data_IF_484988140699
#
_entry.id   IF_484988140699
#
_cell.length_a   1.000
_cell.length_b   1.000
_cell.length_c   1.000
_cell.angle_alpha   90.00
_cell.angle_beta   90.00
_cell.angle_gamma   90.00
#
_symmetry.space_group_name_H-M   'P 1'
#
loop_
_entity.id
_entity.type
_entity.pdbx_description
1 polymer ?
#
# COMPACT_ATOMS: atom_id res chain seq x y z
N UNK A 1 19.22 -7.71 18.78
CA UNK A 1 18.79 -8.36 20.17
C UNK A 1 17.98 -9.33 20.52
N UNK A 2 18.33 -10.24 21.91
CA UNK A 2 17.52 -10.96 22.21
C UNK A 2 16.38 -11.09 22.83
N UNK A 3 15.31 -11.88 22.70
CA UNK A 3 13.84 -11.70 23.53
C UNK A 3 13.45 -10.96 25.33
N UNK A 4 15.11 -11.35 25.55
CA UNK A 4 14.95 -10.81 26.98
C UNK A 4 15.64 -9.57 27.22
N UNK A 5 16.18 -9.45 26.27
CA UNK A 5 16.64 -7.48 26.33
C UNK A 5 16.14 -6.50 26.09
N UNK A 6 15.07 -7.35 24.83
CA UNK A 6 13.92 -6.67 24.49
C UNK A 6 12.51 -6.75 25.48
N UNK A 7 12.45 -7.36 26.25
CA UNK A 7 11.37 -7.51 27.54
C UNK A 7 11.74 -6.60 28.64
N UNK A 8 13.13 -6.12 29.18
CA UNK A 8 14.26 -5.68 29.56
C UNK A 8 14.08 -4.22 29.12
N UNK A 9 13.98 -3.99 28.31
CA UNK A 9 13.86 -2.95 27.36
C UNK A 9 12.40 -2.01 27.72
N UNK A 10 11.25 -2.80 27.29
CA UNK A 10 10.01 -2.37 27.44
C UNK A 10 9.27 -2.19 28.91
N UNK A 11 10.11 -3.09 30.33
CA UNK A 11 10.09 -2.60 31.32
C UNK A 11 10.92 -1.53 31.99
N UNK A 12 11.96 -0.68 31.39
CA UNK A 12 12.02 0.36 31.34
C UNK A 12 11.53 1.73 31.00
N UNK A 13 10.80 1.25 30.08
CA UNK A 13 10.02 2.60 29.60
C UNK A 13 9.19 2.84 30.01
N UNK A 14 9.14 4.60 29.81
CA UNK A 14 7.68 4.89 30.53
C UNK A 14 6.46 4.54 29.88
N UNK A 15 5.27 4.66 30.53
CA UNK A 15 4.34 4.74 29.17
C UNK A 15 3.93 5.57 28.26
N UNK A 16 4.15 6.75 28.67
CA UNK A 16 4.60 7.78 27.12
C UNK A 16 5.44 6.79 26.01
N UNK A 17 6.41 6.49 26.46
CA UNK A 17 7.35 5.81 25.46
C UNK A 17 6.45 4.43 24.87
N UNK A 18 6.03 3.83 25.82
CA UNK A 18 5.78 2.56 25.13
C UNK A 18 4.41 2.80 24.29
N UNK A 19 3.28 3.69 24.63
CA UNK A 19 2.49 4.35 23.90
C UNK A 19 2.63 5.06 22.38
N UNK A 20 4.16 5.83 22.67
CA UNK A 20 4.51 6.06 21.11
C UNK A 20 4.99 4.80 20.23
N UNK A 21 5.17 3.97 20.68
CA UNK A 21 5.45 3.03 19.71
C UNK A 21 4.38 2.41 19.01
N UNK A 22 3.14 2.72 19.62
CA UNK A 22 1.68 2.77 19.57
C UNK A 22 1.45 3.56 18.15
N UNK A 23 1.55 4.89 18.21
CA UNK A 23 1.64 5.44 17.07
C UNK A 23 2.39 5.57 15.77
N UNK A 24 1.53 5.77 14.82
CA UNK A 24 2.24 6.38 13.48
C UNK A 24 1.69 7.42 13.16
N UNK A 25 2.94 8.62 13.32
CA UNK A 25 2.57 9.73 12.25
C UNK A 25 3.15 9.72 11.10
N UNK A 26 2.39 11.02 10.15
CA UNK A 26 2.94 11.72 9.13
C UNK A 26 4.15 12.20 8.74
N UNK A 27 4.83 12.17 7.80
CA UNK A 27 6.14 12.31 7.69
C UNK A 27 6.04 14.41 7.73
N UNK A 28 5.15 14.74 7.89
CA UNK A 28 5.11 16.24 7.99
C UNK A 28 5.35 16.45 8.71
N UNK A 29 4.99 15.79 10.20
CA UNK A 29 5.77 16.63 11.73
C UNK A 29 7.46 16.44 11.35
N UNK A 30 8.05 15.64 10.62
CA UNK A 30 9.40 15.38 10.97
C UNK A 30 10.42 16.18 9.61
N UNK A 31 9.33 16.63 8.35
CA UNK A 31 10.05 16.86 7.14
C UNK A 31 8.58 17.43 6.34
N UNK A 32 8.68 18.66 6.21
CA UNK A 32 7.91 19.36 5.02
C UNK A 32 7.79 18.96 3.79
N UNK A 33 8.50 18.74 2.97
CA UNK A 33 7.95 17.92 1.77
C UNK A 33 7.95 16.24 1.71
N UNK A 34 7.39 15.89 3.01
CA UNK A 34 6.64 14.60 3.24
C UNK A 34 5.58 14.18 2.27
N UNK A 35 5.83 13.17 1.89
CA UNK A 35 4.51 12.75 0.92
C UNK A 35 3.26 12.27 1.44
N UNK A 36 2.24 13.64 1.29
CA UNK A 36 0.84 12.68 2.30
C UNK A 36 -0.13 11.60 2.05
N UNK A 37 -0.42 10.64 1.88
CA UNK A 37 -1.13 9.92 1.06
C UNK A 37 -2.93 9.91 2.09
N UNK A 38 -3.09 10.64 2.97
CA UNK A 38 -4.25 11.05 3.56
C UNK A 38 -4.46 12.21 4.34
N UNK A 39 -5.90 12.74 4.76
CA UNK A 39 -6.09 13.84 5.27
C UNK A 39 -5.61 14.07 6.51
N UNK A 40 -4.42 15.03 6.85
CA UNK A 40 -4.03 15.00 8.28
C UNK A 40 -5.48 16.27 8.93
N UNK A 41 -5.20 15.49 10.51
CA UNK A 41 -6.29 16.40 10.66
C UNK A 41 -6.34 17.49 11.82
N UNK A 42 -6.78 18.03 12.18
CA UNK A 42 -6.62 19.39 13.25
C UNK A 42 -6.07 19.74 13.76
N UNK A 43 -5.94 18.17 15.05
CA UNK A 43 -5.82 17.93 15.92
C UNK A 43 -3.98 17.68 15.88
N UNK A 44 -3.11 18.29 16.82
CA UNK A 44 -2.03 18.82 16.85
C UNK A 44 -1.60 17.34 17.61
N UNK A 45 -0.49 16.54 17.54
CA UNK A 45 0.18 15.44 18.63
C UNK A 45 0.37 16.26 19.27
N UNK A 46 0.42 16.09 20.70
CA UNK A 46 1.45 16.25 21.90
C UNK A 46 3.41 16.05 21.83
N UNK A 47 4.35 17.06 22.15
CA UNK A 47 5.30 17.21 22.27
C UNK A 47 5.92 15.91 22.02
N UNK A 48 5.28 15.00 23.56
CA UNK A 48 5.69 13.79 23.84
C UNK A 48 5.58 12.66 22.66
N UNK A 49 4.33 12.74 21.78
CA UNK A 49 4.29 12.10 21.07
C UNK A 49 4.82 11.59 19.80
N UNK A 50 5.75 13.21 19.45
CA UNK A 50 6.48 13.34 18.16
C UNK A 50 7.98 12.82 18.93
N UNK A 51 8.23 12.88 20.10
CA UNK A 51 9.50 12.76 20.64
C UNK A 51 9.50 10.76 20.53
N UNK A 52 8.29 10.19 20.51
CA UNK A 52 8.23 8.99 21.20
C UNK A 52 7.78 8.10 20.25
N UNK A 53 7.04 8.65 19.04
CA UNK A 53 6.58 7.76 17.75
C UNK A 53 7.18 6.60 17.60
N UNK A 54 6.43 5.39 17.49
CA UNK A 54 7.36 3.96 16.68
C UNK A 54 7.75 4.48 15.56
N UNK A 55 6.67 4.98 14.69
CA UNK A 55 6.51 4.88 13.27
C UNK A 55 6.48 6.29 12.34
N UNK A 56 6.55 6.42 11.28
CA UNK A 56 6.53 7.73 10.44
C UNK A 56 6.45 7.11 9.19
N UNK A 57 5.17 7.94 8.32
CA UNK A 57 4.58 7.84 6.93
C UNK A 57 5.47 8.61 5.94
N UNK A 58 5.60 8.46 4.85
CA UNK A 58 5.49 8.70 4.12
C UNK A 58 6.83 10.35 3.59
N UNK A 59 7.73 9.98 4.40
CA UNK A 59 9.11 10.39 4.25
C UNK A 59 10.08 9.58 3.68
N UNK A 60 10.51 10.24 2.28
CA UNK A 60 11.29 9.79 1.26
C UNK A 60 12.96 10.52 0.89
N UNK A 61 13.51 9.59 0.81
CA UNK A 61 15.21 9.90 0.26
C UNK A 61 15.82 9.75 1.79
N UNK A 62 17.04 8.96 1.64
CA UNK A 62 17.86 8.83 2.18
C UNK A 62 18.59 9.41 2.95
N UNK A 63 18.92 10.90 2.60
CA UNK A 63 19.69 12.33 3.11
C UNK A 63 18.72 12.54 4.22
N UNK A 64 17.02 12.37 3.46
CA UNK A 64 16.27 13.27 5.27
C UNK A 64 15.92 12.34 5.93
N UNK A 65 16.34 10.84 5.55
CA UNK A 65 15.87 9.96 6.32
C UNK A 65 16.85 9.51 7.76
N UNK A 66 18.26 9.60 6.91
CA UNK A 66 19.76 9.51 7.90
C UNK A 66 19.65 10.38 8.91
N UNK A 67 18.99 12.04 8.78
CA UNK A 67 19.00 13.71 9.00
C UNK A 67 18.00 13.18 10.43
N UNK A 68 16.24 12.35 10.14
CA UNK A 68 15.34 12.53 11.08
C UNK A 68 15.75 11.65 11.78
N UNK A 69 15.84 10.30 11.76
CA UNK A 69 16.42 8.88 12.40
C UNK A 69 17.79 9.63 13.29
N UNK A 70 18.99 10.58 12.50
CA UNK A 70 20.02 10.86 13.54
C UNK A 70 19.46 11.67 14.86
N UNK A 71 18.63 12.51 14.10
CA UNK A 71 18.08 13.66 15.72
C UNK A 71 17.02 13.05 16.50
N UNK A 72 16.14 12.03 15.52
CA UNK A 72 15.45 11.38 16.99
C UNK A 72 15.77 10.29 17.67
N UNK A 73 17.22 9.60 17.57
CA UNK A 73 17.69 8.67 18.39
C UNK A 73 18.46 9.48 19.08
N UNK A 74 18.94 10.60 18.94
CA UNK A 74 19.45 11.42 20.22
C UNK A 74 18.84 11.78 21.16
N UNK A 75 17.22 12.56 20.69
CA UNK A 75 16.63 12.44 21.61
C UNK A 75 15.65 11.57 22.51
N UNK A 76 15.34 10.13 21.74
CA UNK A 76 14.66 9.34 22.69
C UNK A 76 16.00 8.71 23.48
N UNK A 77 15.26 8.24 24.95
CA UNK A 77 15.94 8.20 26.27
C UNK A 77 16.32 6.82 25.78
N UNK A 78 15.78 5.77 25.46
CA UNK A 78 16.48 4.50 25.08
C UNK A 78 16.76 4.27 23.70
N UNK A 79 16.71 5.05 22.51
CA UNK A 79 17.60 5.18 21.43
C UNK A 79 17.41 4.48 20.65
N UNK A 80 15.83 4.32 20.88
CA UNK A 80 14.73 3.15 20.09
C UNK A 80 14.69 3.94 18.57
N UNK A 81 14.98 3.27 17.58
CA UNK A 81 14.49 3.81 16.05
C UNK A 81 13.19 4.29 15.87
N UNK A 82 13.30 5.30 14.57
CA UNK A 82 11.88 5.20 14.34
C UNK A 82 11.84 4.21 12.91
N UNK A 83 10.41 3.46 12.26
CA UNK A 83 10.67 2.82 11.73
C UNK A 83 9.97 3.64 10.12
N UNK A 84 10.26 3.75 9.17
CA UNK A 84 9.60 4.31 8.23
C UNK A 84 9.10 3.35 7.10
N UNK A 85 7.91 3.92 6.89
CA UNK A 85 7.54 3.08 6.00
C UNK A 85 6.57 3.87 4.52
N UNK A 86 6.04 3.40 3.92
CA UNK A 86 5.35 3.85 2.84
C UNK A 86 4.65 2.75 1.75
N UNK A 87 3.73 3.84 0.88
CA UNK A 87 3.11 2.43 0.24
C UNK A 87 3.86 2.14 -1.36
N UNK A 88 4.93 1.11 -1.27
CA UNK A 88 5.28 0.47 -2.35
C UNK A 88 4.39 -0.43 -3.01
N UNK A 89 3.60 -0.38 -3.86
CA UNK A 89 2.49 -1.37 -3.96
C UNK A 89 3.25 -1.81 -5.45
N UNK A 90 2.69 -2.13 -6.14
CA UNK A 90 4.04 -2.29 -7.36
C UNK A 90 4.83 -2.08 -7.75
N UNK A 91 6.06 -1.37 -6.99
CA UNK A 91 7.31 -1.45 -7.67
C UNK A 91 7.87 -0.29 -6.39
N UNK A 92 8.86 0.66 -6.49
CA UNK A 92 9.13 1.60 -5.96
C UNK A 92 10.53 2.75 -7.12
N UNK A 93 11.24 2.39 -7.20
CA UNK A 93 11.80 3.22 -8.52
C UNK A 93 11.29 2.47 -9.92
N UNK A 94 11.19 1.35 -10.19
CA UNK A 94 11.32 -0.23 -10.96
C UNK A 94 9.50 0.34 -10.95
N UNK A 95 8.63 0.60 -11.99
CA UNK A 95 7.33 0.51 -11.86
C UNK A 95 7.03 -0.80 -12.73
N UNK A 96 6.20 -1.63 -11.92
CA UNK A 96 5.68 -2.89 -12.41
C UNK A 96 3.66 -2.79 -13.22
N UNK A 97 3.46 -3.67 -13.61
CA UNK A 97 2.05 -3.73 -13.54
C UNK A 97 1.49 -3.60 -12.50
N UNK A 98 0.19 -2.66 -12.62
CA UNK A 98 -0.35 -2.87 -11.41
C UNK A 98 -1.01 -4.15 -10.96
N UNK A 99 -1.07 -4.37 -9.64
CA UNK A 99 -1.66 -5.53 -8.93
C UNK A 99 -2.63 -6.96 -9.75
N UNK A 100 -3.48 -6.02 -10.27
CA UNK A 100 -4.45 -6.69 -11.31
C UNK A 100 -3.86 -7.54 -12.12
N UNK A 101 -3.28 -6.28 -12.81
CA UNK A 101 -2.40 -7.13 -14.32
C UNK A 101 -1.62 -7.98 -13.56
N UNK A 102 -0.91 -7.61 -12.62
CA UNK A 102 0.65 -8.73 -12.25
C UNK A 102 -0.57 -9.98 -11.95
N UNK A 103 -1.78 -10.20 -11.78
CA UNK A 103 -1.94 -11.22 -11.53
C UNK A 103 -2.80 -11.95 -13.20
N UNK A 104 -2.84 -11.24 -14.13
CA UNK A 104 -2.84 -11.61 -15.08
C UNK A 104 -1.97 -12.82 -15.95
N UNK A 105 -0.40 -12.75 -15.26
CA UNK A 105 0.96 -13.35 -15.45
C UNK A 105 0.13 -14.81 -15.29
N UNK A 106 -0.69 -15.01 -14.16
CA UNK A 106 -0.31 -16.23 -13.51
C UNK A 106 0.93 -16.65 -12.82
N UNK A 107 2.16 -15.91 -12.63
CA UNK A 107 3.29 -15.86 -12.48
C UNK A 107 3.86 -15.53 -11.38
N UNK A 108 3.42 -16.55 -9.93
CA UNK A 108 3.49 -15.84 -9.04
C UNK A 108 4.83 -16.03 -8.10
N UNK A 109 6.19 -16.52 -9.11
CA UNK A 109 7.90 -16.33 -8.65
C UNK A 109 8.08 -14.97 -9.43
N UNK A 110 7.74 -14.76 -10.25
CA UNK A 110 8.05 -13.63 -10.99
C UNK A 110 7.73 -12.11 -10.31
N UNK A 111 6.28 -12.08 -9.65
CA UNK A 111 5.55 -11.49 -8.85
C UNK A 111 6.70 -11.38 -7.73
N UNK A 112 7.10 -12.51 -6.95
CA UNK A 112 8.18 -11.95 -5.74
C UNK A 112 9.50 -11.84 -6.24
N UNK A 113 10.29 -11.71 -7.21
CA UNK A 113 11.02 -10.92 -7.70
C UNK A 113 10.37 -9.95 -8.02
N UNK A 114 9.76 -9.31 -8.96
CA UNK A 114 9.41 -8.04 -9.00
C UNK A 114 9.45 -7.11 -7.31
N UNK A 115 8.45 -8.26 -5.91
CA UNK A 115 8.69 -7.46 -4.79
C UNK A 115 9.88 -7.52 -4.07
N UNK A 116 11.20 -8.43 -4.58
CA UNK A 116 12.30 -8.43 -4.18
C UNK A 116 12.92 -7.15 -4.77
N UNK A 117 12.98 -6.69 -5.72
CA UNK A 117 13.50 -5.82 -6.62
C UNK A 117 13.03 -4.33 -5.89
N UNK A 118 11.93 -4.28 -5.99
CA UNK A 118 11.41 -3.08 -4.87
C UNK A 118 11.69 -3.00 -4.01
N UNK A 119 11.29 -3.48 -3.03
CA UNK A 119 12.01 -3.69 -1.33
C UNK A 119 13.47 -3.20 -1.16
N UNK A 120 14.31 -3.79 -2.21
CA UNK A 120 16.06 -3.35 -2.09
C UNK A 120 15.92 -2.23 -3.11
N UNK A 121 15.40 -1.44 -3.16
CA UNK A 121 15.22 -0.46 -3.83
C UNK A 121 14.81 0.72 -2.36
N UNK A 122 13.40 0.47 -2.59
CA UNK A 122 12.89 1.08 -1.00
C UNK A 122 13.75 1.05 0.30
N UNK A 123 14.46 -0.14 0.57
CA UNK A 123 15.22 -0.11 1.81
C UNK A 123 16.47 0.75 1.55
N UNK A 124 17.25 1.16 -0.08
CA UNK A 124 17.84 1.97 -0.53
C UNK A 124 17.22 3.27 0.11
N UNK A 125 16.25 3.90 -0.09
CA UNK A 125 15.88 4.94 0.55
C UNK A 125 15.22 5.16 1.22
N UNK A 126 15.35 4.05 2.77
CA UNK A 126 15.30 4.15 3.78
C UNK A 126 14.50 3.64 4.40
N UNK A 127 13.42 3.28 3.90
CA UNK A 127 11.99 2.39 3.99
C UNK A 127 12.16 1.06 4.46
N UNK A 128 11.78 0.66 5.68
CA UNK A 128 11.63 -0.89 6.03
C UNK A 128 10.75 -1.19 6.48
N UNK A 129 9.11 -0.34 5.86
CA UNK A 129 8.20 -1.25 5.98
C UNK A 129 7.30 -0.87 4.74
N UNK A 130 6.42 -1.51 4.10
CA UNK A 130 5.28 -1.25 3.21
C UNK A 130 4.18 -1.54 3.32
N UNK A 131 3.12 -0.88 3.25
CA UNK A 131 1.23 -1.52 3.06
C UNK A 131 0.83 -2.13 2.03
N UNK A 132 2.03 -3.15 1.61
CA UNK A 132 1.64 -4.24 0.56
C UNK A 132 2.02 -5.53 1.33
N UNK A 133 1.41 -6.50 0.23
CA UNK A 133 0.30 -6.89 -0.49
C UNK A 133 -0.63 -6.24 -0.17
N UNK A 134 -1.61 -5.87 -1.02
CA UNK A 134 -3.43 -5.94 -0.53
C UNK A 134 -3.75 -7.24 -1.47
N UNK A 135 -4.77 -7.76 -0.82
CA UNK A 135 -5.20 -9.36 -0.86
C UNK A 135 -6.45 -9.12 -0.90
N UNK A 136 -7.36 -8.11 -0.93
CA UNK A 136 -8.97 -7.76 -0.95
C UNK A 136 -9.45 -8.22 -1.89
N UNK A 137 -10.24 -9.28 -2.00
CA UNK A 137 -10.70 -10.48 -3.45
C UNK A 137 -11.78 -8.84 -4.05
N UNK A 138 -11.71 -8.19 -4.85
CA UNK A 138 -12.28 -7.58 -5.95
C UNK A 138 -13.45 -7.81 -6.85
N UNK A 139 -14.58 -7.96 -6.07
CA UNK A 139 -15.89 -8.77 -7.58
C UNK A 139 -16.32 -7.47 -8.08
N UNK A 140 -16.87 -6.23 -7.50
CA UNK A 140 -17.63 -5.11 -8.34
C UNK A 140 -16.39 -4.03 -8.83
N UNK A 141 -16.54 -4.37 -10.04
CA UNK A 141 -15.23 -3.33 -10.67
C UNK A 141 -15.64 -1.93 -10.57
N UNK A 142 -16.63 -1.43 -10.27
CA UNK A 142 -17.18 0.16 -9.78
C UNK A 142 -16.10 0.45 -8.25
N UNK A 143 -15.88 -0.58 -7.50
CA UNK A 143 -14.54 -0.27 -6.87
C UNK A 143 -13.69 0.08 -6.91
N UNK A 144 -13.05 1.62 -6.05
CA UNK A 144 -12.25 2.29 -7.10
C UNK A 144 -10.54 1.79 -7.07
N UNK A 145 -10.62 0.54 -5.65
CA UNK A 145 -9.39 0.26 -5.53
C UNK A 145 -8.95 -1.13 -5.85
N UNK A 146 -9.93 -1.50 -7.39
CA UNK A 146 -9.87 -3.12 -7.51
C UNK A 146 -8.46 -2.97 -8.39
N UNK A 147 -7.70 -2.05 -8.34
CA UNK A 147 -6.59 -1.76 -9.11
C UNK A 147 -5.23 -2.48 -8.47
N UNK A 148 -5.56 -2.26 -6.97
CA UNK A 148 -4.61 -2.54 -6.01
C UNK A 148 -4.30 -4.38 -5.60
N UNK A 149 -5.80 -4.87 -5.97
CA UNK A 149 -6.11 -5.73 -5.61
C UNK A 149 -5.00 -7.46 -6.73
N UNK A 150 -5.51 -8.31 -6.36
CA UNK A 150 -5.12 -9.85 -7.62
C UNK A 150 -6.54 -10.19 -8.12
N UNK A 151 -7.70 -9.03 -7.72
CA UNK A 151 -8.96 -9.65 -8.75
C UNK A 151 -10.01 -10.19 -7.99
N UNK A 152 -10.33 -11.05 -8.66
CA UNK A 152 -12.09 -12.23 -7.99
C UNK A 152 -11.61 -13.14 -7.49
N UNK A 153 -11.05 -13.70 -7.49
CA UNK A 153 -10.29 -15.16 -7.35
C UNK A 153 -9.33 -14.72 -6.13
N UNK A 154 -10.42 -15.83 -5.06
CA UNK A 154 -9.24 -15.80 -3.91
C UNK A 154 -8.31 -16.41 -3.80
N UNK A 155 -7.83 -17.62 -4.64
CA UNK A 155 -6.96 -18.59 -4.41
C UNK A 155 -5.63 -17.83 -4.84
N UNK A 156 -6.15 -17.06 -6.22
CA UNK A 156 -4.97 -15.84 -7.28
C UNK A 156 -4.65 -14.92 -5.85
N UNK A 157 -5.38 -14.29 -5.51
CA UNK A 157 -5.04 -13.49 -3.95
C UNK A 157 -4.01 -14.14 -2.92
N UNK A 158 -4.53 -15.28 -2.94
CA UNK A 158 -3.42 -15.85 -1.67
C UNK A 158 -2.05 -16.21 -2.14
N UNK A 159 -2.41 -16.66 -3.65
CA UNK A 159 -0.94 -17.15 -3.85
C UNK A 159 -0.22 -16.24 -4.37
N UNK A 160 -0.57 -14.90 -5.25
CA UNK A 160 0.20 -13.94 -5.55
C UNK A 160 0.17 -12.91 -3.96
N UNK A 161 -0.36 -12.72 -3.11
CA UNK A 161 -0.13 -12.10 -2.02
C UNK A 161 0.81 -12.73 -1.17
N UNK A 162 0.99 -14.66 -1.26
CA UNK A 162 2.12 -14.95 -0.23
C UNK A 162 3.25 -14.71 -0.96
N UNK A 163 3.49 -14.32 -2.56
CA UNK A 163 4.69 -14.57 -3.37
C UNK A 163 5.38 -12.66 -3.25
N UNK A 164 4.20 -12.18 -2.68
CA UNK A 164 5.04 -10.84 -2.85
C UNK A 164 5.65 -10.57 -1.54
N UNK A 165 4.68 -11.13 -0.22
CA UNK A 165 5.26 -11.08 1.02
C UNK A 165 6.89 -11.63 0.94
N UNK A 166 6.49 -13.12 0.58
CA UNK A 166 7.95 -13.59 0.30
C UNK A 166 9.24 -12.62 -0.08
N UNK A 167 8.89 -11.95 -1.30
CA UNK A 167 9.62 -11.20 -2.46
C UNK A 167 9.55 -10.15 -1.65
N UNK A 168 9.49 -9.36 -0.30
CA UNK A 168 9.33 -7.88 0.12
C UNK A 168 9.91 -8.54 1.13
N UNK A 169 10.16 -9.62 2.03
CA UNK A 169 10.93 -10.12 3.15
C UNK A 169 11.80 -10.80 3.34
N UNK A 170 12.33 -11.01 1.82
CA UNK A 170 13.63 -12.61 1.37
C UNK A 170 15.02 -12.06 1.98
N UNK A 171 15.27 -10.71 1.55
CA UNK A 171 16.52 -10.36 2.19
C UNK A 171 16.58 -9.60 3.47
N UNK A 172 17.37 -10.64 4.22
CA UNK A 172 17.84 -10.07 5.83
C UNK A 172 17.96 -8.39 5.75
N UNK A 173 19.11 -7.73 4.95
CA UNK A 173 20.01 -6.43 4.45
C UNK A 173 19.16 -5.58 4.17
N UNK A 174 18.01 -5.39 3.30
CA UNK A 174 17.51 -4.80 2.15
C UNK A 174 15.66 -5.86 2.31
N UNK A 175 15.56 -6.30 2.54
CA UNK A 175 13.76 -6.35 2.58
C UNK A 175 13.52 -5.73 3.66
N UNK A 176 12.51 -5.53 3.66
CA UNK A 176 11.19 -4.75 4.18
C UNK A 176 9.85 -5.18 4.90
N UNK A 177 9.45 -4.97 6.15
CA UNK A 177 8.28 -5.50 6.20
C UNK A 177 7.09 -5.25 5.52
N UNK A 178 6.64 -6.50 5.16
CA UNK A 178 5.08 -6.46 4.80
C UNK A 178 3.92 -6.04 5.30
N UNK A 179 2.59 -6.09 5.10
CA UNK A 179 1.60 -5.54 5.27
C UNK A 179 0.34 -6.03 4.85
N UNK A 180 -0.22 -7.11 5.12
CA UNK A 180 -1.12 -7.64 4.35
C UNK A 180 -2.53 -6.83 4.51
N UNK A 181 -3.40 -6.28 3.52
CA UNK A 181 -4.41 -5.57 3.82
C UNK A 181 -5.28 -5.81 2.71
N UNK A 182 -6.57 -5.64 2.93
CA UNK A 182 -6.93 -5.11 4.11
C UNK A 182 -8.17 -5.91 4.86
N UNK A 183 -7.55 -6.38 6.09
CA UNK A 183 -8.17 -7.78 6.91
C UNK A 183 -9.58 -7.13 7.60
N UNK A 184 -10.71 -7.27 7.56
CA UNK A 184 -10.47 -8.23 6.50
C UNK A 184 -12.35 -7.94 5.24
N UNK A 185 -12.62 -8.37 4.21
CA UNK A 185 -13.91 -8.51 3.78
C UNK A 185 -13.99 -7.27 2.94
N UNK A 186 -12.93 -5.98 2.63
CA UNK A 186 -13.05 -4.82 2.15
C UNK A 186 -13.68 -4.98 0.90
N UNK A 187 -13.17 -5.65 0.26
CA UNK A 187 -13.70 -5.83 -1.06
C UNK A 187 -15.32 -6.23 -1.78
N UNK A 188 -15.56 -6.58 -0.55
CA UNK A 188 -16.63 -6.68 -0.72
C UNK A 188 -18.10 -5.74 -0.42
N UNK A 189 -17.59 -4.28 -0.12
CA UNK A 189 -18.08 -3.11 0.39
C UNK A 189 -19.49 -3.24 -0.65
N UNK A 190 -20.99 -2.57 -0.49
CA UNK A 190 -22.17 -2.72 -0.80
C UNK A 190 -22.14 -1.80 -2.20
N UNK A 191 -22.13 -2.32 -3.08
CA UNK A 191 -22.23 -1.35 -4.88
C UNK A 191 -20.86 -0.71 -4.87
N UNK A 192 -19.66 -1.62 -4.37
CA UNK A 192 -18.50 -1.07 -4.89
C UNK A 192 -18.02 0.30 -3.79
N UNK A 193 -18.74 0.92 -2.71
CA UNK A 193 -18.80 2.06 -2.32
C UNK A 193 -17.58 2.19 -1.40
N UNK A 194 -16.57 2.87 -1.36
CA UNK A 194 -16.04 2.84 -0.70
C UNK A 194 -16.51 3.19 1.05
N UNK A 195 -15.50 2.59 1.83
CA UNK A 195 -16.01 2.53 3.45
C UNK A 195 -17.72 2.03 3.77
N UNK A 196 -17.74 1.61 3.41
CA UNK A 196 -19.53 1.21 2.99
C UNK A 196 -19.16 -0.37 3.97
N UNK A 197 -20.58 -0.43 4.69
CA UNK A 197 -21.01 -2.01 5.38
C UNK A 197 -20.68 -2.87 4.07
N UNK A 198 -20.31 -4.16 4.69
CA UNK A 198 -20.65 -5.29 4.28
C UNK A 198 -21.47 -6.59 4.68
N UNK A 199 -22.66 -6.82 3.73
CA UNK A 199 -23.38 -7.97 4.01
C UNK A 199 -22.98 -9.15 3.51
N UNK A 200 -22.21 -10.02 4.46
CA UNK A 200 -22.18 -11.68 3.98
C UNK A 200 -22.50 -12.35 4.84
N UNK A 201 -22.93 -13.50 4.44
CA UNK A 201 -22.42 -14.68 5.35
C UNK A 201 -21.24 -15.14 6.05
N UNK A 202 -21.53 -15.58 7.36
CA UNK A 202 -20.15 -16.35 7.34
C UNK A 202 -19.28 -17.32 6.96
N UNK A 203 -20.31 -17.73 6.19
CA UNK A 203 -19.55 -18.75 5.24
C UNK A 203 -18.32 -17.78 3.99
N UNK A 204 -19.77 -17.18 3.17
CA UNK A 204 -18.76 -16.48 2.38
C UNK A 204 -17.71 -15.36 2.80
N UNK A 205 -17.93 -15.41 3.66
CA UNK A 205 -16.55 -14.01 4.29
C UNK A 205 -14.90 -15.54 4.67
N UNK A 206 -15.47 -16.50 5.39
CA UNK A 206 -14.42 -17.55 5.76
C UNK A 206 -13.57 -18.20 4.46
N UNK A 207 -14.93 -18.55 3.53
CA UNK A 207 -14.18 -19.05 2.28
C UNK A 207 -14.00 -18.33 1.18
N UNK A 208 -14.21 -17.16 0.90
CA UNK A 208 -13.57 -16.07 0.05
C UNK A 208 -13.15 -15.02 0.46
N UNK A 209 -13.23 -14.02 1.29
CA UNK A 209 -12.49 -13.16 2.25
C UNK A 209 -10.99 -13.47 2.91
N UNK A 210 -11.70 -14.17 4.30
CA UNK A 210 -10.87 -14.71 4.93
C UNK A 210 -9.59 -15.38 4.54
N UNK A 211 -9.83 -16.56 3.35
CA UNK A 211 -9.18 -17.43 2.30
C UNK A 211 -7.84 -17.02 2.11
N UNK A 212 -7.44 -15.67 1.10
CA UNK A 212 -6.40 -15.20 0.75
C UNK A 212 -5.48 -15.08 2.07
N UNK A 213 -6.48 -14.52 2.99
CA UNK A 213 -5.04 -14.11 4.25
C UNK A 213 -4.66 -15.18 4.92
N UNK A 214 -5.04 -16.26 5.21
CA UNK A 214 -4.41 -17.92 5.47
C UNK A 214 -3.78 -18.02 4.43
N UNK A 215 -4.03 -17.90 3.47
CA UNK A 215 -2.63 -18.68 2.41
C UNK A 215 -1.65 -17.43 2.65
N UNK A 216 -1.73 -16.23 2.60
CA UNK A 216 -0.35 -15.40 2.54
C UNK A 216 0.08 -15.17 4.28
N UNK A 217 -0.73 -15.55 4.91
CA UNK A 217 0.49 -15.88 6.37
C UNK A 217 1.21 -16.69 6.80
N UNK A 218 1.16 -17.83 5.28
CA UNK A 218 2.22 -18.75 5.50
C UNK A 218 3.55 -18.15 5.36
N UNK A 219 3.33 -17.17 4.90
CA UNK A 219 5.02 -16.64 4.48
C UNK A 219 5.04 -15.52 5.75
N UNK A 220 4.31 -15.42 7.06
CA UNK A 220 5.25 -14.47 7.99
C UNK A 220 5.15 -13.54 7.93
N UNK A 221 4.56 -12.69 7.11
CA UNK A 221 4.22 -11.25 6.92
C UNK A 221 4.43 -10.29 8.29
N UNK A 222 5.14 -9.56 8.42
CA UNK A 222 5.04 -8.54 9.64
C UNK A 222 4.44 -7.89 10.44
N UNK A 223 3.32 -7.73 9.43
CA UNK A 223 1.93 -6.85 9.55
C UNK A 223 0.23 -7.03 8.74
N UNK A 224 -0.42 -7.06 9.27
CA UNK A 224 -1.69 -6.93 9.00
C UNK A 224 -2.28 -5.86 9.55
N UNK A 225 -2.64 -4.99 8.23
CA UNK A 225 -3.40 -3.50 8.28
C UNK A 225 -5.39 -3.90 8.38
N UNK A 226 -5.95 -3.56 9.40
CA UNK A 226 -7.18 -3.38 9.62
C UNK A 226 -8.38 -2.89 8.29
N UNK A 227 -9.53 -3.21 7.48
CA UNK A 227 -10.31 -2.99 6.77
C UNK A 227 -11.33 -1.50 7.74
N UNK A 228 -11.78 -0.58 6.56
CA UNK A 228 -12.23 0.35 7.24
C UNK A 228 -13.66 0.19 7.31
N UNK A 229 -14.42 -1.05 6.45
CA UNK A 229 -15.52 -1.72 6.33
C UNK A 229 -16.34 -2.22 7.73
N UNK A 230 -17.53 -2.36 8.24
CA UNK A 230 -18.01 -3.16 9.14
C UNK A 230 -18.33 -4.24 8.45
N UNK A 231 -18.43 -5.30 9.13
CA UNK A 231 -19.26 -6.74 8.99
C UNK A 231 -20.00 -6.76 10.69
N UNK A 232 -21.33 -7.27 9.64
CA UNK A 232 -22.51 -7.53 11.07
C UNK A 232 -22.67 -6.14 11.52
N UNK A 233 -22.38 -4.61 11.16
CA UNK A 233 -22.23 -3.45 11.94
C UNK A 233 -21.29 -3.39 12.46
N UNK A 234 -19.93 -4.12 12.73
CA UNK A 234 -19.04 -4.09 13.56
C UNK A 234 -17.98 -3.60 12.51
N UNK A 235 -17.28 -2.47 12.99
CA UNK A 235 -16.24 -2.07 11.91
C UNK A 235 -15.08 -3.00 12.74
N UNK A 236 -14.19 -3.31 11.56
CA UNK A 236 -12.71 -4.36 11.66
C UNK A 236 -12.08 -3.49 12.79
N UNK A 237 -11.66 -2.17 13.45
CA UNK A 237 -10.60 -1.87 13.60
C UNK A 237 -10.88 -1.77 15.13
N UNK A 238 -12.42 -2.50 15.38
CA UNK A 238 -12.74 -2.45 16.86
C UNK A 238 -13.54 -3.93 17.11
N UNK A 239 -13.31 -4.75 15.77
CA UNK A 239 -13.62 -6.20 16.40
C UNK A 239 -13.00 -6.91 17.02
N UNK A 240 -13.34 -6.93 17.92
CA UNK A 240 -12.26 -8.37 19.16
C UNK A 240 -12.40 -10.26 18.44
N UNK A 241 -13.70 -10.39 18.41
CA UNK A 241 -13.96 -10.99 17.41
C UNK A 241 -13.32 -11.57 16.12
N UNK A 242 -12.87 -10.60 15.20
CA UNK A 242 -11.95 -11.21 14.06
C UNK A 242 -10.90 -10.73 14.14
N UNK A 243 -10.29 -9.52 15.20
CA UNK A 243 -9.02 -9.68 15.30
C UNK A 243 -7.45 -10.57 16.07
N UNK A 244 -8.45 -10.75 17.19
CA UNK A 244 -8.26 -11.62 18.12
C UNK A 244 -8.63 -12.98 17.98
N UNK A 245 -9.57 -13.04 18.13
CA UNK A 245 -10.80 -14.41 17.82
C UNK A 245 -9.90 -14.90 16.41
N UNK A 246 -10.35 -14.59 15.09
CA UNK A 246 -9.87 -15.36 14.25
C UNK A 246 -8.55 -14.93 14.10
N UNK A 247 -8.11 -13.75 13.44
CA UNK A 247 -7.13 -13.64 12.96
C UNK A 247 -5.62 -14.29 13.71
N UNK A 248 -5.53 -14.06 14.81
CA UNK A 248 -4.44 -13.95 16.36
C UNK A 248 -4.45 -15.38 16.82
N UNK A 249 -6.01 -15.59 17.58
CA UNK A 249 -6.13 -17.42 17.83
C UNK A 249 -6.39 -18.48 16.98
N UNK A 250 -7.01 -17.85 15.84
CA UNK A 250 -7.34 -19.27 15.04
C UNK A 250 -6.24 -19.34 13.42
N UNK A 251 -6.00 -17.85 13.06
CA UNK A 251 -5.17 -18.11 11.74
C UNK A 251 -3.75 -18.17 12.44
N UNK A 252 -3.41 -17.47 13.27
CA UNK A 252 -2.08 -18.11 14.22
C UNK A 252 -1.00 -17.22 14.18
N UNK A 253 -1.53 -15.73 14.14
CA UNK A 253 -0.87 -14.29 13.50
C UNK A 253 -0.24 -14.12 14.85
N UNK A 254 0.83 -13.95 14.98
CA UNK A 254 2.16 -13.41 16.02
C UNK A 254 2.27 -11.92 15.74
N UNK A 255 2.44 -11.14 14.50
CA UNK A 255 2.86 -10.00 13.95
C UNK A 255 1.86 -8.83 14.73
N UNK A 256 2.27 -7.32 14.08
CA UNK A 256 2.02 -6.14 14.42
C UNK A 256 0.76 -5.89 13.52
N UNK A 257 -0.56 -5.56 14.45
CA UNK A 257 -1.90 -5.62 13.29
C UNK A 257 -1.64 -3.56 13.94
N UNK A 258 -2.40 -3.25 12.65
CA UNK A 258 -1.97 -1.79 12.27
C UNK A 258 -3.42 -1.51 11.85
N UNK A 259 -3.98 -0.18 12.19
CA UNK A 259 -4.77 0.45 11.97
C UNK A 259 -4.92 0.98 10.57
N UNK A 260 -6.08 1.17 9.34
CA UNK A 260 -5.79 1.86 8.28
C UNK A 260 -5.79 3.41 8.96
N UNK A 261 -5.68 4.45 7.97
CA UNK A 261 -5.65 5.86 8.00
C UNK A 261 -6.91 6.36 8.20
N UNK A 262 -6.68 6.41 9.92
CA UNK A 262 -7.99 7.64 10.78
C UNK A 262 -8.82 6.40 11.24
N UNK A 263 -8.74 4.59 11.27
CA UNK A 263 -10.02 3.80 11.40
C UNK A 263 -10.35 3.99 12.58
N UNK A 264 -9.67 4.08 13.12
CA UNK A 264 -10.08 3.90 14.98
C UNK A 264 -10.90 5.24 14.92
N UNK A 265 -10.21 6.62 14.66
CA UNK A 265 -11.17 7.36 15.08
C UNK A 265 -12.86 7.36 14.35
N UNK A 266 -12.27 6.67 12.70
CA UNK A 266 -14.09 6.37 12.47
C UNK A 266 -15.26 5.38 12.91
N UNK A 267 -14.57 4.91 14.19
CA UNK A 267 -15.52 4.36 15.30
C UNK A 267 -16.59 5.40 16.05
N UNK A 268 -16.35 6.23 15.85
CA UNK A 268 -17.03 7.40 16.21
C UNK A 268 -18.19 7.66 15.32
N UNK A 269 -17.82 7.98 14.08
CA UNK A 269 -18.33 7.92 13.25
C UNK A 269 -19.23 7.16 12.37
N UNK A 270 -19.11 5.99 12.18
CA UNK A 270 -19.71 4.80 12.73
C UNK A 270 -20.44 4.53 13.54
N UNK A 271 -20.85 5.40 14.73
CA UNK A 271 -21.88 4.99 15.71
C UNK A 271 -21.76 4.28 16.85
N UNK A 272 -20.74 3.65 16.36
CA UNK A 272 -20.25 2.26 17.57
C UNK A 272 -19.09 2.55 18.48
N UNK A 273 -18.64 4.25 18.80
CA UNK A 273 -17.93 4.43 19.78
C UNK A 273 -18.83 6.08 20.08
N UNK A 274 -18.77 6.30 21.24
CA UNK A 274 -19.36 7.56 21.60
C UNK A 274 -18.75 8.45 21.47
N UNK A 275 -17.42 8.57 21.87
CA UNK A 275 -16.33 9.32 21.61
C UNK A 275 -14.83 8.58 21.49
N UNK A 276 -13.55 9.30 21.64
CA UNK A 276 -12.42 8.92 20.90
C UNK A 276 -11.78 8.10 22.37
N UNK A 277 -12.02 8.28 23.05
CA UNK A 277 -12.07 7.49 24.60
C UNK A 277 -12.46 5.98 24.17
N UNK A 278 -14.07 5.90 23.96
CA UNK A 278 -14.68 4.61 23.95
C UNK A 278 -14.20 3.72 22.24
N UNK A 279 -13.54 4.60 21.21
CA UNK A 279 -12.92 4.18 20.46
C UNK A 279 -11.41 3.77 20.55
N UNK A 280 -10.82 4.34 21.25
CA UNK A 280 -9.79 3.71 22.00
C UNK A 280 -9.43 2.28 22.81
N UNK A 281 -10.39 2.55 23.57
CA UNK A 281 -10.74 1.16 24.29
C UNK A 281 -11.03 0.08 23.44
N UNK A 282 -11.84 0.44 22.29
CA UNK A 282 -12.68 -0.95 21.60
C UNK A 282 -11.04 -1.48 21.02
N UNK A 283 -10.83 -0.50 19.96
CA UNK A 283 -9.47 -0.84 19.01
C UNK A 283 -7.86 -1.45 19.99
N UNK A 284 -7.95 -1.08 21.33
CA UNK A 284 -6.97 -1.85 22.06
C UNK A 284 -7.34 -3.43 22.48
N UNK A 285 -8.50 -3.15 23.21
CA UNK A 285 -9.18 -4.60 23.07
C UNK A 285 -9.48 -5.54 22.04
N UNK A 286 -9.32 -4.86 20.79
CA UNK A 286 -9.52 -5.60 19.70
C UNK A 286 -7.87 -6.30 19.69
N UNK A 287 -7.11 -5.46 20.15
CA UNK A 287 -5.39 -6.18 19.23
C UNK A 287 -5.03 -5.28 18.30
N UNK A 288 -5.38 -3.96 17.99
CA UNK A 288 -4.81 -2.96 17.08
C UNK A 288 -2.95 -2.43 17.85
N UNK A 289 -2.51 -2.95 17.33
CA UNK A 289 -0.88 -2.60 17.98
C UNK A 289 -0.72 -1.05 17.79
N UNK A 290 -1.10 -0.71 16.13
CA UNK A 290 -0.42 0.67 15.52
C UNK A 290 -1.76 1.47 15.21
N UNK A 291 -1.98 2.82 16.00
CA UNK A 291 -3.00 3.46 15.80
C UNK A 291 -2.37 4.29 14.27
N UNK A 292 -2.73 3.99 12.85
CA UNK A 292 -2.02 4.88 11.97
C UNK A 292 -3.20 6.51 11.73
N UNK A 293 -2.34 7.62 12.34
CA UNK A 293 -3.02 8.85 12.01
C UNK A 293 -4.11 9.28 12.47
N UNK A 294 -4.45 8.16 13.35
CA UNK A 294 -6.09 9.01 13.99
C UNK A 294 -5.41 9.27 15.58
N UNK A 295 -6.25 10.40 16.73
CA UNK A 295 -5.88 11.10 17.27
C UNK A 295 -5.76 10.26 18.52
N UNK A 296 -6.98 8.97 18.60
CA UNK A 296 -7.27 8.26 19.41
C UNK A 296 -6.23 7.77 20.77
N UNK A 297 -5.42 7.05 20.17
CA UNK A 297 -3.87 6.47 21.21
C UNK A 297 -3.09 7.51 21.48
N UNK A 298 -2.61 8.53 20.93
CA UNK A 298 -2.01 9.24 21.04
C UNK A 298 -2.69 10.26 22.34
N UNK A 299 -3.60 10.44 22.12
CA UNK A 299 -4.73 11.61 23.07
C UNK A 299 -5.62 10.44 23.88
N UNK A 300 -5.71 9.46 24.56
CA UNK A 300 -6.20 9.08 24.97
C UNK A 300 -5.76 8.03 25.92
N UNK A 301 -5.04 6.89 25.23
CA UNK A 301 -4.37 5.57 26.22
C UNK A 301 -3.82 5.97 27.14
N UNK A 302 -2.69 7.20 27.83
CA UNK A 302 -2.75 7.65 28.87
C UNK A 302 -3.15 7.65 30.24
N UNK A 303 -4.32 8.87 29.67
CA UNK A 303 -5.19 8.84 30.33
C UNK A 303 -6.38 7.37 30.60
N UNK A 304 -6.64 6.83 29.93
CA UNK A 304 -7.48 5.27 30.16
C UNK A 304 -6.57 4.29 31.07
N UNK A 305 -5.34 4.25 30.81
CA UNK A 305 -4.27 3.26 31.34
C UNK A 305 -4.13 3.65 32.94
N UNK A 306 -4.09 5.13 33.35
CA UNK A 306 -4.16 5.49 34.61
C UNK A 306 -5.73 5.77 35.70
N UNK A 307 -6.33 5.40 34.52
CA UNK A 307 -7.58 5.70 34.89
C UNK A 307 -8.09 4.45 35.52
N UNK A 308 -7.46 3.21 35.13
CA UNK A 308 -7.63 1.81 34.96
C UNK A 308 -8.58 1.37 34.00
N UNK A 309 -9.37 2.50 33.12
CA UNK A 309 -10.47 1.84 32.61
C UNK A 309 -9.27 0.77 31.52
N UNK A 310 -8.29 1.10 30.78
CA UNK A 310 -7.48 -0.14 30.24
C UNK A 310 -6.30 -0.75 31.19
N UNK A 311 -6.29 -1.91 30.88
CA UNK A 311 -4.63 -2.46 31.58
C UNK A 311 -3.79 -2.23 30.90
N UNK A 312 -2.29 -1.47 31.40
CA UNK A 312 -1.67 -1.13 30.95
C UNK A 312 -0.96 -2.72 30.01
N UNK A 313 -1.11 -3.55 30.52
CA UNK A 313 -0.72 -5.17 29.98
C UNK A 313 -1.28 -4.74 28.15
N UNK A 314 -2.42 -4.39 27.54
CA UNK A 314 -2.06 -4.21 26.54
C UNK A 314 -1.50 -3.26 25.26
N UNK A 315 -1.00 -2.07 26.98
CA UNK A 315 0.03 -1.40 25.87
C UNK A 315 1.05 -2.15 25.56
N UNK A 316 2.18 -2.86 27.04
CA UNK A 316 3.19 -3.93 27.04
C UNK A 316 2.71 -4.61 25.70
N UNK A 317 1.79 -5.49 25.56
CA UNK A 317 1.43 -6.45 24.76
C UNK A 317 1.50 -5.62 23.22
N UNK A 318 1.25 -4.99 22.85
CA UNK A 318 1.14 -4.13 21.59
C UNK A 318 2.45 -2.90 21.59
N UNK A 319 3.30 -2.75 22.43
CA UNK A 319 4.57 -1.74 22.31
C UNK A 319 5.51 -3.14 21.74
N UNK A 320 5.62 -4.05 22.84
CA UNK A 320 6.26 -5.44 22.21
C UNK A 320 6.56 -6.03 21.09
N UNK A 321 4.95 -6.39 20.38
CA UNK A 321 5.01 -6.49 19.20
C UNK A 321 5.63 -5.57 17.99
N UNK A 322 5.80 -4.40 18.43
CA UNK A 322 6.12 -3.23 17.52
C UNK A 322 7.85 -3.20 17.72
N UNK A 323 8.38 -3.25 19.17
CA UNK A 323 9.49 -3.12 19.12
C UNK A 323 10.21 -4.80 18.80
N UNK A 324 9.78 -6.17 18.54
CA UNK A 324 10.31 -7.46 18.08
C UNK A 324 10.12 -6.66 16.65
N UNK A 325 9.15 -6.82 15.98
CA UNK A 325 9.41 -5.72 14.42
C UNK A 325 10.56 -5.02 14.05
N UNK A 326 10.78 -4.14 14.84
CA UNK A 326 12.03 -3.24 14.55
C UNK A 326 12.86 -4.51 14.78
N UNK A 327 13.17 -5.12 15.65
CA UNK A 327 14.43 -6.25 16.30
C UNK A 327 14.46 -7.26 15.23
N UNK A 328 13.43 -7.74 14.36
CA UNK A 328 13.40 -8.62 13.26
C UNK A 328 13.94 -7.92 11.90
N UNK A 329 13.73 -6.59 12.21
CA UNK A 329 14.13 -5.94 10.68
C UNK A 329 15.94 -5.49 11.08
N UNK A 330 16.37 -5.49 12.32
CA UNK A 330 18.05 -5.15 12.38
C UNK A 330 17.92 -3.66 12.96
N UNK A 331 16.73 -2.87 13.15
CA UNK A 331 17.20 -1.67 13.46
C UNK A 331 17.96 -1.22 14.81
N UNK A 332 17.50 -2.01 15.78
CA UNK A 332 18.42 -2.17 16.67
C UNK A 332 19.98 -2.04 17.16
N UNK A 333 20.34 -3.31 16.05
CA UNK A 333 21.62 -3.49 15.59
C UNK A 333 22.33 -2.29 14.51
N UNK A 334 21.82 -2.03 13.52
CA UNK A 334 21.88 -0.44 12.53
C UNK A 334 20.67 -0.02 12.21
N UNK A 335 20.78 1.21 12.73
CA UNK A 335 19.45 1.98 12.42
C UNK A 335 18.81 2.35 11.13
N UNK A 336 19.76 2.56 10.43
CA UNK A 336 20.20 2.50 8.77
C UNK A 336 20.07 1.41 7.82
N UNK A 337 19.99 0.25 8.32
CA UNK A 337 20.16 -0.85 7.42
C UNK A 337 19.59 -0.97 6.20
N UNK A 338 20.32 -0.88 5.54
CA UNK A 338 19.97 -1.00 3.89
C UNK A 338 19.56 0.57 2.91
N UNK A 339 20.21 1.71 4.09
CA UNK A 339 20.32 3.40 3.28
C UNK A 339 21.82 3.11 2.10
N UNK A 340 21.14 3.52 1.34
CA UNK A 340 22.73 3.87 0.39
C UNK A 340 22.63 2.38 -0.59
N UNK A 341 22.49 1.60 -0.22
CA UNK A 341 23.21 0.07 -0.35
C UNK A 341 23.08 -0.18 -2.19
N UNK A 342 22.01 -0.32 -2.16
CA UNK A 342 21.21 0.05 -3.79
C UNK A 342 20.32 0.33 -4.09
N UNK A 343 19.82 0.67 -5.01
CA UNK A 343 18.61 1.55 -5.43
C UNK A 343 18.72 2.09 -6.47
N UNK A 344 19.54 1.94 -7.71
CA UNK A 344 19.70 2.40 -8.72
C UNK A 344 18.44 1.64 -9.76
N UNK A 345 18.06 1.82 -10.85
CA UNK A 345 17.27 1.72 -11.67
C UNK A 345 18.42 0.67 -12.60
N UNK A 346 18.31 -0.60 -12.79
CA UNK A 346 19.46 -1.37 -13.33
C UNK A 346 18.73 -2.11 -14.32
N UNK A 347 19.56 -2.26 -15.49
CA UNK A 347 18.99 -3.21 -16.55
C UNK A 347 18.27 -4.21 -16.36
N UNK A 348 18.88 -5.28 -15.46
CA UNK A 348 18.13 -6.36 -14.83
C UNK A 348 16.05 -6.10 -14.30
N UNK A 349 16.39 -4.56 -13.51
CA UNK A 349 15.39 -3.94 -13.14
C UNK A 349 14.24 -4.01 -14.46
N UNK A 350 14.61 -3.21 -14.84
CA UNK A 350 13.78 -2.95 -16.56
C UNK A 350 13.55 -4.49 -17.51
N UNK A 351 14.46 -5.19 -17.77
CA UNK A 351 14.04 -6.13 -18.09
C UNK A 351 12.82 -6.93 -17.27
N UNK A 352 12.77 -7.27 -15.68
CA UNK A 352 11.52 -7.98 -14.94
C UNK A 352 10.32 -7.26 -15.62
N UNK A 353 10.74 -5.89 -15.15
CA UNK A 353 9.26 -4.98 -15.63
C UNK A 353 9.10 -5.13 -17.07
N UNK A 354 9.62 -5.16 -17.74
CA UNK A 354 9.08 -5.95 -18.99
C UNK A 354 8.39 -7.30 -19.48
N UNK A 355 9.18 -8.29 -18.70
CA UNK A 355 8.78 -9.39 -18.59
C UNK A 355 7.31 -9.65 -18.20
N UNK A 356 7.55 -8.71 -17.08
CA UNK A 356 5.86 -8.91 -16.21
C UNK A 356 5.15 -8.38 -16.84
N UNK A 357 5.51 -7.29 -17.49
CA UNK A 357 4.01 -6.55 -18.22
C UNK A 357 3.82 -7.33 -19.82
N UNK A 358 4.96 -7.98 -20.27
CA UNK A 358 4.64 -9.00 -21.77
C UNK A 358 3.30 -10.09 -21.18
N UNK A 359 3.62 -10.66 -19.93
CA UNK A 359 2.81 -12.46 -19.25
C UNK A 359 1.54 -11.29 -18.54
N UNK A 360 1.66 -10.39 -18.28
CA UNK A 360 0.13 -9.38 -18.35
C UNK A 360 -0.97 -9.23 -19.19
N UNK A 361 -0.68 -9.37 -20.56
CA UNK A 361 -1.07 -9.39 -21.60
C UNK A 361 -2.19 -10.40 -21.83
N UNK A 362 -3.33 -9.73 -21.65
CA UNK A 362 -4.50 -11.04 -21.93
C UNK A 362 -5.25 -10.97 -23.28
N UNK A 363 -5.15 -11.75 -24.43
CA UNK A 363 -5.84 -12.06 -25.86
C UNK A 363 -7.12 -12.52 -25.12
N UNK A 364 -7.97 -11.44 -25.24
CA UNK A 364 -9.44 -11.96 -25.29
C UNK A 364 -10.40 -12.17 -26.65
N UNK A 365 -9.57 -11.92 -27.25
CA UNK A 365 -10.44 -12.12 -28.99
C UNK A 365 -9.27 -12.06 -30.23
N UNK A 366 -9.21 -12.63 -31.01
CA UNK A 366 -8.67 -12.41 -32.01
C UNK A 366 -8.80 -13.12 -33.41
N UNK A 367 -9.62 -12.14 -34.66
CA UNK A 367 -10.37 -12.95 -35.47
C UNK A 367 -9.51 -12.50 -36.77
N UNK A 368 -8.19 -12.66 -36.54
CA UNK A 368 -7.10 -12.78 -37.79
C UNK A 368 -6.53 -11.29 -37.63
N UNK A 369 -6.54 -10.92 -37.02
CA UNK A 369 -6.25 -9.41 -36.94
C UNK A 369 -4.83 -9.56 -36.66
N UNK A 370 -4.34 -10.10 -35.59
CA UNK A 370 -3.00 -10.12 -35.26
C UNK A 370 -2.60 -11.07 -35.68
N UNK A 371 -0.89 -11.53 -35.78
CA UNK A 371 0.19 -9.95 -35.85
C UNK A 371 -0.39 -8.99 -36.80
N UNK A 372 -0.45 -7.53 -35.91
CA UNK A 372 -0.70 -6.59 -37.41
C UNK A 372 0.27 -6.90 -38.82
N UNK A 373 -0.45 -6.03 -39.67
CA UNK A 373 0.26 -5.91 -40.93
C UNK A 373 1.00 -4.97 -41.26
N UNK A 374 2.13 -4.41 -41.01
CA UNK A 374 2.45 -3.44 -40.94
C UNK A 374 2.55 -2.38 -42.52
N UNK A 375 1.97 -3.80 -43.89
CA UNK A 375 2.42 -3.07 -45.02
C UNK A 375 0.59 -2.00 -45.09
N UNK A 376 -0.38 -2.41 -44.03
CA UNK A 376 -1.22 -1.55 -44.23
C UNK A 376 -1.10 -0.15 -43.04
N UNK A 377 -2.03 0.88 -43.34
CA UNK A 377 -2.29 1.95 -42.55
C UNK A 377 -2.66 1.76 -40.83
N UNK A 378 -1.62 1.87 -40.24
CA UNK A 378 -2.12 1.52 -38.65
C UNK A 378 -2.31 2.76 -37.99
N UNK A 379 -3.53 3.18 -37.54
CA UNK A 379 -3.63 4.72 -36.46
C UNK A 379 -3.56 3.43 -35.66
N UNK A 380 -2.81 4.41 -34.14
CA UNK A 380 -2.93 4.63 -32.86
C UNK A 380 -3.69 5.73 -32.07
N UNK A 381 -4.73 5.90 -31.82
CA UNK A 381 -5.75 6.42 -31.15
C UNK A 381 -6.28 5.94 -29.63
N UNK A 382 -5.97 6.72 -28.74
CA UNK A 382 -6.50 6.88 -27.67
C UNK A 382 -5.43 7.78 -26.72
N UNK A 383 -6.22 8.13 -25.41
CA UNK A 383 -5.55 9.42 -24.52
C UNK A 383 -4.22 8.62 -24.13
N UNK A 384 -4.04 7.37 -24.35
CA UNK A 384 -2.69 6.50 -23.53
C UNK A 384 -1.38 6.52 -24.71
N UNK A 385 -1.98 7.30 -25.87
CA UNK A 385 -1.34 7.22 -27.42
C UNK A 385 0.24 7.85 -27.06
N UNK A 386 0.14 9.14 -26.77
CA UNK A 386 1.47 9.79 -26.33
C UNK A 386 1.48 10.40 -24.82
N UNK A 387 0.30 9.89 -23.88
CA UNK A 387 0.43 10.17 -22.21
C UNK A 387 1.73 9.64 -21.67
N UNK A 388 2.44 10.26 -21.07
CA UNK A 388 3.44 9.09 -19.85
C UNK A 388 2.94 9.10 -18.79
N UNK A 389 1.79 9.40 -18.59
CA UNK A 389 1.20 8.89 -16.97
C UNK A 389 0.14 7.68 -17.54
N UNK A 390 1.29 6.71 -17.64
CA UNK A 390 1.18 5.09 -17.54
C UNK A 390 1.87 4.43 -16.20
N UNK A 391 2.25 5.12 -15.82
CA UNK A 391 2.71 4.65 -13.96
C UNK A 391 1.27 3.91 -13.30
N UNK A 392 0.49 4.76 -13.29
CA UNK A 392 -0.77 4.57 -12.65
C UNK A 392 -0.67 4.99 -11.00
N UNK A 393 -1.74 5.12 -10.20
CA UNK A 393 -1.38 5.17 -8.85
C UNK A 393 -0.72 4.43 -7.77
N UNK A 394 -0.03 5.08 -6.93
CA UNK A 394 0.98 4.37 -6.36
C UNK A 394 2.05 4.14 -6.73
N UNK A 395 2.60 4.97 -7.16
CA UNK A 395 3.94 5.14 -8.08
C UNK A 395 4.58 6.22 -7.73
N UNK A 396 4.77 6.40 -6.67
CA UNK A 396 5.40 7.77 -5.92
C UNK A 396 6.74 8.08 -6.16
N UNK A 397 7.04 6.77 -6.43
CA UNK A 397 8.71 7.19 -6.53
C UNK A 397 8.79 7.11 -7.99
N UNK A 398 8.12 6.68 -8.80
CA UNK A 398 8.27 6.35 -10.16
C UNK A 398 8.71 7.79 -11.05
N UNK A 399 9.03 7.46 -11.97
CA UNK A 399 9.47 8.56 -12.57
C UNK A 399 8.88 8.98 -13.97
N UNK A 400 7.88 9.49 -14.13
CA UNK A 400 7.58 10.27 -14.92
C UNK A 400 7.56 10.53 -16.35
N UNK A 401 8.74 11.28 -16.30
CA UNK A 401 9.58 11.84 -17.22
C UNK A 401 10.23 10.64 -17.94
N UNK A 402 10.85 9.62 -17.72
CA UNK A 402 11.09 8.50 -17.77
C UNK A 402 10.50 7.34 -18.75
N UNK A 403 9.36 7.42 -18.84
CA UNK A 403 7.79 7.09 -19.69
C UNK A 403 8.31 6.75 -20.62
N UNK A 404 8.27 5.94 -21.72
CA UNK A 404 8.62 5.75 -23.24
C UNK A 404 6.87 5.76 -23.37
N UNK A 405 6.52 6.96 -23.95
CA UNK A 405 4.94 6.38 -24.61
C UNK A 405 5.08 5.27 -26.03
N UNK A 406 3.81 5.31 -26.18
CA UNK A 406 3.67 4.40 -27.45
C UNK A 406 4.10 4.97 -28.35
N UNK A 407 3.95 6.56 -28.70
CA UNK A 407 4.06 7.05 -29.65
C UNK A 407 5.74 6.83 -29.63
N UNK A 408 6.71 7.13 -28.87
CA UNK A 408 8.08 7.18 -28.56
C UNK A 408 8.78 5.63 -28.84
N UNK A 409 7.91 4.89 -28.53
CA UNK A 409 8.65 3.56 -28.85
C UNK A 409 8.33 2.98 -30.53
N UNK A 410 7.12 3.55 -31.13
CA UNK A 410 6.84 3.58 -32.36
C UNK A 410 7.89 4.29 -33.68
N UNK A 411 8.23 5.64 -32.86
CA UNK A 411 9.15 6.14 -33.56
C UNK A 411 11.01 5.74 -33.30
N UNK A 412 11.35 5.37 -31.91
CA UNK A 412 12.35 4.51 -32.14
C UNK A 412 12.76 3.29 -33.05
N UNK A 413 11.50 2.63 -33.11
CA UNK A 413 11.61 1.43 -33.79
C UNK A 413 11.26 1.38 -35.41
N UNK A 414 11.28 2.57 -35.54
CA UNK A 414 11.26 3.33 -36.90
C UNK A 414 9.72 2.91 -37.93
N UNK A 415 8.76 2.63 -36.98
CA UNK A 415 6.94 2.28 -37.61
C UNK A 415 6.68 3.53 -37.48
N UNK A 416 6.44 3.63 -39.17
CA UNK A 416 5.54 4.69 -39.35
C UNK A 416 3.62 4.41 -39.50
N UNK A 417 3.39 5.41 -38.16
CA UNK A 417 2.28 5.34 -37.76
C UNK A 417 1.67 6.80 -37.59
N UNK A 418 0.26 6.51 -37.59
CA UNK A 418 -0.34 7.80 -37.19
C UNK A 418 -0.84 7.85 -35.81
N UNK A 419 -0.56 8.80 -35.13
CA UNK A 419 -0.95 8.70 -33.05
C UNK A 419 -1.73 9.82 -32.93
N UNK A 420 -2.72 9.53 -32.92
CA UNK A 420 -4.04 10.74 -32.47
C UNK A 420 -4.33 10.25 -30.97
N UNK A 421 -4.74 11.47 -30.29
CA UNK A 421 -5.25 11.33 -28.94
C UNK A 421 -6.64 10.82 -28.58
N UNK A 422 -7.37 11.44 -29.70
CA UNK A 422 -9.06 11.01 -29.88
C UNK A 422 -9.98 11.92 -28.62
N UNK A 423 -9.70 11.16 -27.77
CA UNK A 423 -10.25 11.93 -26.37
C UNK A 423 -9.39 12.14 -24.75
N UNK A 424 -10.27 12.80 -23.91
CA UNK A 424 -9.24 13.19 -22.87
C UNK A 424 -9.71 12.07 -22.03
N UNK A 425 -9.19 11.38 -20.84
CA UNK A 425 -9.60 10.79 -19.48
C UNK A 425 -10.60 11.52 -18.68
N UNK A 426 -9.71 12.87 -18.23
CA UNK A 426 -10.66 13.42 -17.61
C UNK A 426 -11.19 14.50 -17.57
N UNK A 427 -12.17 15.35 -17.38
CA UNK A 427 -12.37 16.19 -17.93
C UNK A 427 -11.54 17.46 -17.03
N UNK A 428 -11.56 18.89 -17.10
CA UNK A 428 -10.63 19.97 -16.75
C UNK A 428 -10.46 19.94 -15.41
N UNK A 429 -12.55 19.62 -14.99
CA UNK A 429 -12.76 19.84 -13.40
C UNK A 429 -12.22 18.68 -12.49
N UNK A 430 -12.19 17.38 -13.23
CA UNK A 430 -11.62 15.87 -12.41
C UNK A 430 -10.09 16.41 -12.41
N UNK A 431 -9.32 16.72 -13.39
CA UNK A 431 -8.03 17.09 -13.56
C UNK A 431 -7.86 18.10 -12.09
N UNK A 432 -8.40 19.08 -11.81
CA UNK A 432 -8.06 20.30 -10.86
C UNK A 432 -8.94 19.02 -9.53
N UNK A 433 -9.97 18.66 -9.07
CA UNK A 433 -10.07 17.74 -7.96
C UNK A 433 -9.74 16.77 -7.84
N UNK A 434 -8.63 16.27 -8.36
CA UNK A 434 -7.47 14.97 -8.36
C UNK A 434 -6.17 15.11 -8.33
N UNK A 435 -5.87 16.82 -8.68
CA UNK A 435 -4.56 16.95 -8.43
C UNK A 435 -3.46 17.07 -9.10
N UNK A 436 -4.58 15.92 -10.66
CA UNK A 436 -3.34 15.31 -11.79
C UNK A 436 -3.02 16.66 -13.21
N UNK A 437 -1.77 16.23 -13.11
CA UNK A 437 -1.14 17.13 -14.75
C UNK A 437 -2.25 17.69 -15.76
N UNK A 438 -2.43 18.71 -16.76
CA UNK A 438 -3.47 18.79 -17.23
C UNK A 438 -3.28 17.87 -18.86
N UNK A 439 -2.20 17.02 -18.56
CA UNK A 439 -1.91 16.21 -20.03
C UNK A 439 -3.18 15.29 -20.44
N UNK A 440 -3.63 14.77 -19.09
CA UNK A 440 -4.74 14.25 -19.26
C UNK A 440 -6.20 14.53 -19.90
N UNK A 441 -6.27 15.98 -20.28
CA UNK A 441 -7.46 16.72 -20.13
C UNK A 441 -7.18 17.35 -21.75
N UNK A 442 -6.13 16.99 -22.34
CA UNK A 442 -5.77 17.28 -23.77
C UNK A 442 -6.67 17.63 -24.44
N UNK A 443 -6.37 18.79 -25.52
CA UNK A 443 -7.83 18.93 -26.29
C UNK A 443 -8.43 17.80 -27.44
N UNK A 444 -9.48 17.13 -27.35
CA UNK A 444 -10.02 16.26 -28.11
C UNK A 444 -9.36 16.66 -29.64
N UNK A 445 -9.25 16.42 -30.84
CA UNK A 445 -8.38 16.45 -32.15
C UNK A 445 -10.05 16.58 -32.96
N UNK A 446 -10.23 17.84 -33.20
CA UNK A 446 -11.39 18.25 -34.02
C UNK A 446 -11.62 16.10 -35.00
N UNK A 447 -13.24 16.10 -34.54
CA UNK A 447 -13.68 14.28 -35.09
C UNK A 447 -13.13 14.36 -36.75
N UNK A 448 -13.00 15.14 -36.99
CA UNK A 448 -12.19 15.48 -38.97
C UNK A 448 -11.49 14.19 -39.11
N UNK A 449 -11.09 13.91 -38.34
CA UNK A 449 -9.67 12.47 -38.08
C UNK A 449 -10.71 10.95 -38.83
N UNK A 450 -11.62 10.97 -38.32
CA UNK A 450 -12.48 9.79 -38.24
C UNK A 450 -13.34 10.08 -40.18
N UNK A 451 -13.24 11.13 -40.75
CA UNK A 451 -13.34 10.90 -42.27
C UNK A 451 -12.51 10.53 -42.68
N UNK A 452 -11.25 10.16 -41.99
CA UNK A 452 -9.75 9.98 -43.03
C UNK A 452 -9.39 8.32 -43.09
N UNK A 453 -10.45 7.50 -42.05
CA UNK A 453 -10.49 6.38 -41.86
C UNK A 453 -11.15 5.86 -42.84
N UNK A 454 -10.50 4.32 -43.76
CA UNK A 454 -11.24 3.61 -44.67
C UNK A 454 -11.39 2.17 -44.28
N UNK A 455 -11.82 0.83 -44.73
CA UNK A 455 -12.35 -0.15 -44.54
C UNK A 455 -11.00 -0.85 -44.70
N UNK A 456 -9.87 0.03 -45.07
CA UNK A 456 -7.98 -0.59 -45.34
C UNK A 456 -7.73 -0.47 -44.06
N UNK A 457 -8.03 0.45 -43.31
CA UNK A 457 -6.86 0.93 -42.55
C UNK A 457 -7.44 -0.01 -41.01
N UNK A 458 -6.35 -0.27 -39.93
CA UNK A 458 -6.38 -0.93 -38.94
C UNK A 458 -6.37 0.41 -37.77
N UNK A 459 -7.18 0.84 -36.85
CA UNK A 459 -7.15 0.80 -35.74
C UNK A 459 -7.04 0.62 -34.39
N UNK A 460 -5.66 0.98 -33.73
CA UNK A 460 -5.52 0.28 -32.34
C UNK A 460 -5.87 1.58 -31.09
N UNK A 461 -7.22 0.82 -30.93
CA UNK A 461 -7.83 1.99 -29.76
C UNK A 461 -6.99 1.57 -28.24
N UNK A 462 -6.13 2.88 -27.86
CA UNK A 462 -5.11 2.56 -26.67
C UNK A 462 -5.96 3.33 -25.75
N UNK A 463 -6.94 2.48 -24.73
CA UNK A 463 -7.91 3.16 -23.93
C UNK A 463 -7.23 2.44 -22.59
N UNK A 464 -8.29 3.14 -21.50
CA UNK A 464 -7.82 2.85 -20.03
C UNK A 464 -8.66 3.80 -19.11
N UNK A 465 -8.75 3.03 -18.16
CA UNK A 465 -9.40 4.04 -16.93
C UNK A 465 -8.07 4.60 -16.09
N UNK A 466 -8.58 5.74 -14.96
CA UNK A 466 -7.44 6.57 -14.63
C UNK A 466 -8.09 5.91 -13.19
#
# INVERSE_FOLDING_TARGET
>A
MEIHELQQLLSEMSLQEKIGQMVQLTGAYFDKEAVLTGVVGEQLPPEWIIQYAGSVLGVIGKDKIYDIQSRYMEQHPHHIPLLFMADVIHGCRTIYPIPLGQACSFHPELVSEAASIAASEASSEGLRATFSPMIDVSRDPRWGRMMESFGEDPYVNGIMGKAMVDGYQQKADTGIAACLKHFAGYGAVNAGREYNDVEISQRTFLEQYVKPFRMALKAKPAMVMTAFNAIDRKPISGNKELLKGLLRDKEGFEGTVISDWGSIGQLEEQGVAADMEEAAIQASEAGVDIDMMSPAYMLCLEKLVESGKIPEAFVDESAFRVLMMKNQLGLFENPFAGLGKSGKLTLHNREKAYQLAGESCVLLKNDKILPLSMKKKVIWAGPYTASRELLSRWSIFGEHEAVETIEDVLQKKQIEAECITGCNILSEEECKVWQVEQELSGKPRDEQWLETITHEDTVVCVLGEH
#
